data_IF_503940305771
#
_entry.id   IF_503940305771
#
_cell.length_a   1.000
_cell.length_b   1.000
_cell.length_c   1.000
_cell.angle_alpha   90.00
_cell.angle_beta   90.00
_cell.angle_gamma   90.00
#
_symmetry.space_group_name_H-M   'P 1'
#
loop_
_entity.id
_entity.type
_entity.pdbx_description
1 polymer ?
#
# COMPACT_ATOMS: atom_id res chain seq x y z
N UNK A 1 -18.28 29.24 -25.09
CA UNK A 1 -16.87 29.54 -25.13
C UNK A 1 -16.80 29.24 -23.71
N UNK A 2 -16.50 28.15 -23.46
CA UNK A 2 -16.90 27.39 -22.31
C UNK A 2 -15.33 26.56 -21.76
N UNK A 3 -14.70 26.62 -20.26
CA UNK A 3 -13.66 26.17 -20.20
C UNK A 3 -14.51 26.91 -18.03
N UNK A 4 -14.43 26.46 -17.63
CA UNK A 4 -13.18 26.32 -16.06
C UNK A 4 -13.96 25.32 -15.34
N UNK A 5 -14.20 24.42 -15.17
CA UNK A 5 -14.74 23.38 -14.22
C UNK A 5 -13.53 22.26 -14.19
N UNK A 6 -12.51 23.09 -13.16
CA UNK A 6 -11.43 21.29 -12.52
C UNK A 6 -10.68 22.38 -11.15
N UNK A 7 -11.87 22.68 -10.43
CA UNK A 7 -11.50 22.78 -8.62
C UNK A 7 -12.63 22.42 -7.68
N UNK A 8 -12.70 20.98 -7.86
CA UNK A 8 -13.75 20.55 -6.73
C UNK A 8 -13.44 18.93 -6.31
N UNK A 9 -12.44 18.68 -6.93
CA UNK A 9 -12.03 16.97 -6.96
C UNK A 9 -11.05 16.63 -5.53
N UNK A 10 -9.93 18.19 -5.22
CA UNK A 10 -8.95 18.55 -4.36
C UNK A 10 -8.88 18.73 -3.37
N UNK A 11 -10.22 19.47 -3.04
CA UNK A 11 -10.95 19.80 -1.51
C UNK A 11 -11.89 18.37 -1.05
N UNK A 12 -11.98 17.40 -1.78
CA UNK A 12 -12.75 16.31 -1.14
C UNK A 12 -11.58 15.69 -0.41
N UNK A 13 -10.53 15.12 -1.05
CA UNK A 13 -9.21 14.23 -0.73
C UNK A 13 -9.01 14.98 0.84
N UNK A 14 -8.80 16.25 0.60
CA UNK A 14 -8.40 16.77 2.08
C UNK A 14 -8.99 16.64 3.30
N UNK A 15 -10.73 16.35 3.45
CA UNK A 15 -11.89 16.22 4.20
C UNK A 15 -11.70 14.49 4.79
N UNK A 16 -10.88 13.82 3.75
CA UNK A 16 -11.10 12.25 4.76
C UNK A 16 -9.75 12.12 5.94
N UNK A 17 -8.78 12.70 4.88
CA UNK A 17 -7.74 12.63 6.46
C UNK A 17 -7.73 13.77 7.65
N UNK A 18 -8.53 14.44 7.43
CA UNK A 18 -9.24 15.53 8.29
C UNK A 18 -9.66 15.40 9.25
N UNK A 19 -10.31 13.78 9.04
CA UNK A 19 -11.39 13.46 9.67
C UNK A 19 -10.44 13.07 11.33
N UNK A 20 -11.14 13.57 12.42
CA UNK A 20 -10.91 12.92 13.85
C UNK A 20 -10.79 11.54 14.28
N UNK A 21 -11.66 10.93 13.37
CA UNK A 21 -12.17 9.59 13.69
C UNK A 21 -10.59 8.62 13.11
N UNK A 22 -9.89 9.21 11.97
CA UNK A 22 -8.27 8.52 11.84
C UNK A 22 -7.70 8.98 12.49
N UNK A 23 -7.58 10.53 13.30
CA UNK A 23 -6.61 10.17 14.23
C UNK A 23 -6.55 9.53 15.73
N UNK A 24 -7.85 9.46 15.84
CA UNK A 24 -8.22 8.60 17.16
C UNK A 24 -7.93 7.14 16.61
N UNK A 25 -7.51 6.73 15.93
CA UNK A 25 -7.50 5.16 15.69
C UNK A 25 -8.36 4.09 15.64
N UNK A 26 -9.62 5.03 15.42
CA UNK A 26 -11.30 4.46 15.29
C UNK A 26 -11.61 3.54 14.29
N UNK A 27 -10.97 3.83 12.87
CA UNK A 27 -10.89 3.16 11.93
C UNK A 27 -9.99 2.63 10.84
N UNK A 28 -9.66 1.64 11.03
CA UNK A 28 -8.48 1.09 10.02
C UNK A 28 -9.38 0.73 8.92
N UNK A 29 -8.72 1.06 7.62
CA UNK A 29 -9.23 0.51 6.56
C UNK A 29 -9.53 -0.74 6.23
N UNK A 30 -10.39 -1.26 5.77
CA UNK A 30 -10.71 -2.65 5.91
C UNK A 30 -9.20 -3.00 4.56
N UNK A 31 -8.47 -4.57 4.93
CA UNK A 31 -7.86 -5.06 4.52
C UNK A 31 -7.98 -6.38 4.19
N UNK A 32 -7.78 -6.79 2.66
CA UNK A 32 -8.28 -7.49 2.15
C UNK A 32 -6.74 -8.95 1.77
N UNK A 33 -7.12 -10.06 1.22
CA UNK A 33 -5.73 -10.60 0.70
C UNK A 33 -6.34 -11.23 -0.60
N UNK A 34 -6.04 -11.84 -1.77
CA UNK A 34 -6.75 -12.76 -2.24
C UNK A 34 -6.20 -14.24 -2.33
N UNK A 35 -7.10 -15.13 -2.08
CA UNK A 35 -6.93 -16.88 -1.79
C UNK A 35 -5.03 -16.77 -2.50
N UNK A 36 -4.97 -16.86 -3.90
CA UNK A 36 -3.60 -16.79 -3.81
C UNK A 36 -2.47 -16.39 -2.85
N UNK A 37 -2.37 -15.36 -2.41
CA UNK A 37 -1.79 -14.28 -1.48
C UNK A 37 -1.69 -15.45 -0.16
N UNK A 38 -2.91 -16.13 0.25
CA UNK A 38 -3.03 -16.15 1.60
C UNK A 38 -2.19 -18.00 1.24
N UNK A 39 -2.23 -18.69 0.18
CA UNK A 39 -1.48 -19.54 -0.39
C UNK A 39 -0.17 -19.45 0.03
N UNK A 40 0.56 -18.57 -1.27
CA UNK A 40 1.98 -18.68 -1.70
C UNK A 40 2.40 -17.19 -0.95
N UNK A 41 2.03 -16.54 -0.18
CA UNK A 41 3.02 -15.42 1.05
C UNK A 41 2.67 -15.93 2.22
N UNK A 42 4.04 -15.89 3.01
CA UNK A 42 3.70 -16.59 4.60
C UNK A 42 2.80 -15.54 5.42
N UNK A 43 1.77 -15.79 6.17
CA UNK A 43 1.26 -14.82 7.40
C UNK A 43 2.28 -13.65 7.78
N UNK A 44 3.40 -14.07 8.05
CA UNK A 44 4.56 -13.10 8.79
C UNK A 44 5.03 -12.36 7.25
N UNK A 45 5.11 -12.38 6.28
CA UNK A 45 5.37 -11.39 5.40
C UNK A 45 4.24 -10.62 4.80
N UNK A 46 2.59 -10.70 4.71
CA UNK A 46 1.64 -10.17 4.69
C UNK A 46 1.56 -9.25 6.00
N UNK A 47 2.06 -9.56 6.87
CA UNK A 47 1.82 -8.42 8.41
C UNK A 47 3.21 -7.66 7.77
N UNK A 48 4.57 -7.81 7.89
CA UNK A 48 5.18 -6.85 7.64
C UNK A 48 4.76 -5.87 6.23
N UNK A 49 4.51 -6.64 4.84
CA UNK A 49 4.01 -5.51 3.96
C UNK A 49 2.86 -4.87 4.27
N UNK A 50 2.05 -4.54 5.17
CA UNK A 50 0.80 -4.29 5.86
C UNK A 50 1.46 -2.82 6.91
N UNK A 51 2.79 -3.18 7.70
CA UNK A 51 3.15 -2.57 8.70
C UNK A 51 4.38 -1.58 7.40
N UNK A 52 4.58 -1.93 6.21
CA UNK A 52 5.75 -1.04 5.09
C UNK A 52 4.47 -0.24 4.74
N UNK A 53 3.04 -0.39 3.99
CA UNK A 53 1.88 0.32 3.44
C UNK A 53 1.77 1.49 4.50
N UNK A 54 1.40 0.83 6.10
CA UNK A 54 1.30 2.35 6.81
C UNK A 54 2.41 2.82 7.42
N UNK A 55 3.38 3.07 7.16
CA UNK A 55 4.69 3.15 7.30
C UNK A 55 5.17 4.39 6.47
N UNK A 56 4.66 4.34 4.91
CA UNK A 56 4.78 4.41 3.79
C UNK A 56 3.84 5.95 3.81
N UNK A 57 2.34 5.42 4.34
CA UNK A 57 1.32 6.55 4.20
C UNK A 57 1.55 7.52 5.87
N UNK A 58 2.21 7.14 6.57
CA UNK A 58 2.59 8.24 7.18
C UNK A 58 3.55 9.02 6.97
N UNK A 59 4.98 8.65 6.10
CA UNK A 59 5.83 9.04 6.22
C UNK A 59 4.96 10.48 4.79
N UNK A 60 4.37 9.88 3.93
CA UNK A 60 3.62 10.81 3.09
C UNK A 60 2.62 11.56 3.74
N UNK A 61 2.23 11.57 4.53
CA UNK A 61 0.76 12.67 5.24
C UNK A 61 1.75 13.42 6.42
N UNK A 62 3.25 13.32 6.55
CA UNK A 62 3.93 14.37 7.46
C UNK A 62 4.49 15.42 6.83
N UNK A 63 5.15 14.55 5.19
CA UNK A 63 5.22 15.73 4.57
C UNK A 63 4.63 16.00 3.50
N UNK A 64 3.31 16.13 4.03
CA UNK A 64 2.28 16.75 2.64
C UNK A 64 1.93 16.20 1.42
N UNK A 65 3.11 14.58 0.98
CA UNK A 65 2.78 14.62 -0.30
C UNK A 65 1.57 13.45 -0.68
N UNK A 66 1.41 13.81 -2.02
CA UNK A 66 0.12 12.92 -2.58
C UNK A 66 0.20 11.28 -2.02
N UNK A 67 -0.76 10.79 -1.88
CA UNK A 67 -0.87 9.17 -1.31
C UNK A 67 -0.93 8.52 -2.37
N UNK A 68 0.34 7.86 -3.16
CA UNK A 68 -0.07 7.07 -4.00
C UNK A 68 -1.35 5.70 -4.02
N UNK A 69 -1.88 5.41 -4.57
CA UNK A 69 -3.05 3.91 -4.14
C UNK A 69 -1.88 2.85 -4.39
N UNK A 70 -0.98 2.74 -5.27
CA UNK A 70 -0.41 1.24 -5.66
C UNK A 70 1.07 1.02 -5.11
N UNK A 71 0.93 -0.02 -4.35
CA UNK A 71 2.40 -0.76 -3.91
C UNK A 71 2.85 -1.72 -4.47
N UNK A 72 4.08 -1.65 -4.77
CA UNK A 72 4.61 -2.86 -5.54
C UNK A 72 6.07 -3.66 -4.80
N UNK A 73 6.23 -4.63 -4.10
CA UNK A 73 6.78 -5.00 -3.23
C UNK A 73 7.38 -6.28 -4.32
N UNK A 74 8.65 -6.39 -4.60
CA UNK A 74 9.80 -7.22 -5.17
C UNK A 74 10.50 -7.55 -3.92
N UNK A 75 10.52 -9.30 -4.58
CA UNK A 75 11.57 -10.19 -2.94
C UNK A 75 12.43 -10.43 -3.73
N UNK A 76 13.93 -10.54 -3.57
CA UNK A 76 15.41 -10.59 -3.44
C UNK A 76 16.02 -11.63 -2.58
N UNK A 77 16.28 -12.67 -2.81
CA UNK A 77 17.16 -13.32 -1.94
C UNK A 77 18.10 -13.30 -1.82
N UNK A 78 19.08 -12.79 -0.98
CA UNK A 78 20.92 -12.62 -1.38
C UNK A 78 21.27 -13.15 0.43
N UNK A 79 22.02 -13.95 -0.16
CA UNK A 79 22.95 -14.62 1.11
C UNK A 79 21.96 -14.97 2.18
N UNK A 80 21.33 -15.53 2.02
CA UNK A 80 19.90 -16.44 2.62
C UNK A 80 18.96 -15.34 3.52
N UNK A 81 19.51 -14.24 3.13
CA UNK A 81 18.75 -12.96 3.70
C UNK A 81 17.58 -12.45 2.59
N UNK A 82 16.26 -12.20 2.57
CA UNK A 82 15.42 -12.11 2.11
C UNK A 82 15.00 -10.70 2.23
N UNK A 83 15.51 -9.74 1.17
CA UNK A 83 14.90 -8.45 1.30
C UNK A 83 13.67 -8.40 -0.09
N UNK A 84 13.27 -6.75 0.49
CA UNK A 84 11.76 -6.84 0.37
C UNK A 84 11.80 -5.00 -0.62
N UNK A 85 12.39 -5.02 -2.03
CA UNK A 85 12.06 -4.37 -2.64
C UNK A 85 10.43 -3.20 -2.54
N UNK A 86 10.11 -2.34 -1.86
CA UNK A 86 8.66 -1.27 -1.98
C UNK A 86 8.95 0.13 -2.79
N UNK A 87 8.26 -0.35 -3.75
CA UNK A 87 7.83 0.77 -5.08
C UNK A 87 6.47 1.44 -5.39
N UNK A 88 6.72 3.10 -5.42
CA UNK A 88 5.51 3.79 -5.69
C UNK A 88 5.89 4.70 -6.78
N UNK A 89 4.92 4.80 -7.70
CA UNK A 89 4.85 6.08 -8.81
C UNK A 89 5.12 7.07 -8.93
N UNK A 90 3.69 7.26 -8.08
CA UNK A 90 3.37 9.17 -7.86
C UNK A 90 3.50 9.68 -6.11
N UNK A 91 4.09 10.48 -5.09
CA UNK A 91 5.68 10.31 -5.80
C UNK A 91 6.50 9.33 -5.86
N UNK A 92 7.43 9.56 -6.96
CA UNK A 92 8.00 8.00 -7.13
C UNK A 92 9.33 8.03 -5.74
N UNK A 93 8.93 6.56 -5.15
CA UNK A 93 9.68 6.29 -4.39
C UNK A 93 10.46 4.80 -4.25
N UNK A 94 11.69 4.31 -4.02
CA UNK A 94 11.98 2.92 -3.79
C UNK A 94 12.80 2.78 -2.51
N UNK A 95 12.34 2.30 -1.71
CA UNK A 95 13.06 1.32 -0.62
C UNK A 95 13.23 0.47 -0.42
N UNK A 96 14.34 -0.30 -0.23
CA UNK A 96 14.66 -1.57 0.45
C UNK A 96 15.11 -1.84 2.22
N UNK A 97 13.90 -2.96 2.23
CA UNK A 97 13.81 -3.63 3.72
C UNK A 97 13.96 -4.85 3.93
N UNK A 98 14.64 -5.26 4.86
CA UNK A 98 15.46 -6.55 5.20
C UNK A 98 14.09 -7.46 5.90
N UNK A 99 13.83 -8.46 4.75
CA UNK A 99 12.27 -9.53 5.49
C UNK A 99 12.65 -9.56 6.82
N UNK A 100 11.38 -10.05 7.53
CA UNK A 100 11.40 -10.85 8.76
C UNK A 100 11.29 -12.41 8.95
N UNK A 101 11.96 -12.89 7.34
CA UNK A 101 11.88 -14.10 6.96
C UNK A 101 13.32 -14.68 6.73
N UNK A 102 13.88 -15.81 6.40
CA UNK A 102 14.58 -16.21 6.09
C UNK A 102 14.65 -17.62 5.06
N UNK A 103 13.29 -18.26 4.79
CA UNK A 103 13.45 -19.19 3.46
C UNK A 103 13.02 -18.88 2.55
N UNK A 104 13.40 -19.05 1.21
CA UNK A 104 12.84 -18.99 0.19
C UNK A 104 11.26 -18.74 -0.15
N UNK A 105 11.14 -18.48 -1.07
CA UNK A 105 9.27 -17.95 -1.28
C UNK A 105 9.42 -18.21 -2.38
N UNK A 106 8.00 -18.79 -3.87
CA UNK A 106 8.32 -18.97 -4.45
C UNK A 106 6.79 -18.44 -5.72
N UNK A 107 7.30 -16.69 -4.69
CA UNK A 107 6.65 -15.74 -5.75
C UNK A 107 7.72 -14.66 -5.26
N UNK A 108 7.87 -13.82 -6.62
CA UNK A 108 8.97 -12.71 -6.78
C UNK A 108 8.64 -11.03 -6.52
N UNK A 109 6.89 -10.84 -6.27
CA UNK A 109 6.35 -9.70 -6.38
C UNK A 109 5.08 -10.06 -5.66
N UNK A 110 4.48 -9.06 -5.45
CA UNK A 110 3.21 -8.59 -4.83
C UNK A 110 2.71 -7.33 -4.73
N UNK A 111 1.72 -6.96 -5.31
CA UNK A 111 1.07 -5.29 -5.28
C UNK A 111 -0.01 -5.45 -4.30
N UNK A 112 0.08 -4.38 -3.37
CA UNK A 112 -1.44 -3.65 -2.51
C UNK A 112 -1.65 -2.20 -3.37
N UNK A 113 -2.87 -2.42 -3.26
CA UNK A 113 -3.62 -1.40 -4.15
C UNK A 113 -4.69 -0.88 -2.85
N UNK A 114 -4.70 0.11 -2.76
CA UNK A 114 -5.64 1.39 -2.12
C UNK A 114 -6.73 1.43 -3.33
N UNK A 115 -8.55 0.76 -2.50
CA UNK A 115 -9.50 1.19 -3.40
C UNK A 115 -10.06 2.62 -2.27
N UNK A 116 -9.89 3.66 -2.75
CA UNK A 116 -11.26 4.34 -2.80
C UNK A 116 -12.16 4.66 -3.21
N UNK A 117 -14.02 4.19 -2.98
CA UNK A 117 -14.99 4.33 -3.59
C UNK A 117 -15.64 5.64 -2.36
N UNK A 118 -16.72 6.49 -2.69
CA UNK A 118 -17.68 7.38 -1.93
C UNK A 118 -18.06 6.59 -0.84
N UNK A 119 -18.48 5.61 -0.55
CA UNK A 119 -18.94 4.64 0.51
C UNK A 119 -18.18 3.34 0.88
N UNK A 120 -16.88 3.28 0.38
CA UNK A 120 -15.95 1.79 0.73
C UNK A 120 -14.82 2.38 0.76
N UNK A 121 -13.62 2.38 1.57
CA UNK A 121 -12.18 2.53 1.00
C UNK A 121 -11.69 1.09 2.03
N UNK A 122 -11.03 0.23 1.00
CA UNK A 122 -10.45 -0.69 1.37
C UNK A 122 -8.84 -0.73 0.67
N UNK A 123 -8.00 -1.91 1.40
CA UNK A 123 -6.49 -2.13 0.46
C UNK A 123 -7.30 -3.60 0.16
N UNK A 124 -6.53 -4.39 -0.90
CA UNK A 124 -6.47 -6.01 -1.31
C UNK A 124 -5.20 -6.06 -1.89
N UNK A 125 -4.04 -6.89 -1.02
CA UNK A 125 -3.30 -7.72 -1.81
C UNK A 125 -3.22 -8.56 -2.89
N UNK A 126 -2.48 -8.81 -3.95
CA UNK A 126 -3.09 -9.82 -4.52
C UNK A 126 -1.54 -9.60 -5.70
N UNK A 127 -1.55 -10.90 -6.40
CA UNK A 127 -0.28 -11.56 -7.45
C UNK A 127 -0.84 -10.76 -8.38
N UNK A 128 0.44 -10.80 -9.33
CA UNK A 128 0.50 -9.59 -9.93
C UNK A 128 -0.33 -10.00 -11.16
N UNK A 129 -0.49 -11.49 -11.12
CA UNK A 129 -1.55 -12.06 -13.02
C UNK A 129 -3.28 -11.93 -12.11
N UNK A 130 -3.18 -11.21 -11.36
CA UNK A 130 -4.69 -11.45 -10.59
C UNK A 130 -5.23 -9.80 -10.47
N UNK A 131 -4.30 -8.88 -10.96
CA UNK A 131 -4.40 -7.57 -11.37
C UNK A 131 -4.72 -7.71 -12.78
#
# INVERSE_FOLDING_TARGET
MDTHSSDKRHSHYRSYYNNERYRKGEMSMKRYITRSIANYLPAMLQQQLWKLVAQRENEQFKELEEIDYFHIFQFNMHNSQLYIKHKQERPEYVKIHKANYSKAININKVYIIREDDVDLSYYVMLLPEEY
#
